data_IF_962750123998
#
_entry.id   IF_962750123998
#
_cell.length_a   1.000
_cell.length_b   1.000
_cell.length_c   1.000
_cell.angle_alpha   90.00
_cell.angle_beta   90.00
_cell.angle_gamma   90.00
#
_symmetry.space_group_name_H-M   'P 1'
#
loop_
_entity.id
_entity.type
_entity.pdbx_description
1 polymer ?
#
# COMPACT_ATOMS: atom_id res chain seq x y z
N UNK A 1 -0.26 10.64 29.77
CA UNK A 1 0.05 9.71 29.39
C UNK A 1 1.61 9.28 28.78
N UNK A 2 2.36 8.15 29.55
CA UNK A 2 3.34 8.03 28.89
C UNK A 2 3.85 8.12 27.67
N UNK A 3 5.26 9.05 27.36
CA UNK A 3 5.30 9.44 26.16
C UNK A 3 6.33 8.40 25.44
N UNK A 4 6.02 7.12 24.72
CA UNK A 4 6.22 6.06 24.16
C UNK A 4 6.60 6.89 22.33
N UNK A 5 7.71 7.27 21.84
CA UNK A 5 7.99 7.86 21.26
C UNK A 5 7.34 6.97 19.82
N UNK A 6 6.63 7.62 18.66
CA UNK A 6 6.33 7.27 17.42
C UNK A 6 7.31 6.22 16.34
N UNK A 7 7.60 5.09 16.52
CA UNK A 7 8.17 4.24 15.55
C UNK A 7 8.47 4.73 14.22
N UNK A 8 9.02 5.32 13.60
CA UNK A 8 9.51 5.61 12.53
C UNK A 8 10.25 5.08 11.42
N UNK A 9 9.98 3.98 11.48
CA UNK A 9 10.75 2.67 10.77
C UNK A 9 12.01 2.63 10.45
N UNK A 10 13.14 3.70 10.65
CA UNK A 10 14.49 3.75 10.77
C UNK A 10 15.15 2.98 11.98
N UNK A 11 14.21 2.87 12.99
CA UNK A 11 15.38 2.00 13.71
C UNK A 11 15.41 0.65 14.05
N UNK A 12 15.68 -0.30 15.00
CA UNK A 12 15.92 -1.68 14.75
C UNK A 12 14.02 -2.05 15.37
N UNK A 13 13.63 -2.86 15.13
CA UNK A 13 12.37 -3.06 15.21
C UNK A 13 11.98 -4.25 16.33
N UNK A 14 13.30 -4.66 16.56
CA UNK A 14 13.26 -5.71 17.97
C UNK A 14 13.31 -5.00 19.26
N UNK A 15 14.57 -3.81 19.09
CA UNK A 15 14.44 -2.86 19.84
C UNK A 15 13.30 -2.10 20.33
N UNK A 16 12.28 -1.84 19.55
CA UNK A 16 11.26 -1.19 19.76
C UNK A 16 9.85 -1.78 20.52
N UNK A 17 9.98 -3.39 20.07
CA UNK A 17 8.94 -4.15 20.59
C UNK A 17 9.46 -4.67 21.74
N UNK A 18 10.96 -5.16 22.27
CA UNK A 18 11.33 -4.17 23.67
C UNK A 18 11.21 -3.36 24.57
N UNK A 19 11.51 -2.36 24.11
CA UNK A 19 11.26 -1.09 24.64
C UNK A 19 9.58 -0.87 25.32
N UNK A 20 8.75 -1.25 24.07
CA UNK A 20 7.34 -1.49 24.56
C UNK A 20 7.15 -2.22 25.70
N UNK A 21 7.75 -3.32 25.19
CA UNK A 21 6.83 -4.47 26.25
C UNK A 21 7.59 -4.20 27.50
N UNK A 22 8.95 -4.01 27.63
CA UNK A 22 9.48 -3.11 29.10
C UNK A 22 8.76 -2.42 29.55
N UNK A 23 8.11 -1.16 29.09
CA UNK A 23 7.40 -0.22 29.52
C UNK A 23 5.86 -0.49 29.94
N UNK A 24 5.73 -1.94 29.15
CA UNK A 24 3.72 -2.18 29.58
C UNK A 24 4.23 -2.85 30.94
N UNK A 25 5.38 -3.73 30.74
CA UNK A 25 5.47 -4.49 31.78
C UNK A 25 5.71 -3.53 33.31
N UNK A 26 6.55 -2.61 33.02
CA UNK A 26 6.62 -1.83 34.40
C UNK A 26 5.45 -0.92 34.67
N UNK A 27 4.16 -0.93 33.74
CA UNK A 27 2.96 -0.36 33.98
C UNK A 27 1.72 -1.48 34.81
N UNK A 28 2.37 -2.68 34.69
CA UNK A 28 1.58 -3.54 34.67
C UNK A 28 0.05 -3.94 33.55
N UNK A 29 -0.11 -3.26 32.98
CA UNK A 29 -0.80 -3.13 32.15
C UNK A 29 -0.96 -5.04 31.64
N UNK A 30 -2.17 -5.34 30.95
CA UNK A 30 -2.34 -6.39 30.91
C UNK A 30 -2.68 -6.57 29.10
N UNK A 31 -2.32 -7.68 28.68
CA UNK A 31 -2.01 -8.00 27.67
C UNK A 31 -2.86 -7.42 26.57
N UNK A 32 -4.30 -7.52 27.02
CA UNK A 32 -5.29 -6.99 26.28
C UNK A 32 -4.68 -5.70 26.09
N UNK A 33 -4.64 -4.56 27.15
CA UNK A 33 -4.61 -3.34 26.76
C UNK A 33 -3.11 -2.93 26.53
N UNK A 34 -2.26 -4.05 26.02
CA UNK A 34 -1.10 -3.67 25.31
C UNK A 34 -1.26 -4.18 23.93
N UNK A 35 -2.07 -4.76 23.85
CA UNK A 35 -2.55 -5.00 22.18
C UNK A 35 -3.23 -3.97 21.57
N UNK A 36 -4.07 -3.13 22.60
CA UNK A 36 -4.66 -2.04 22.18
C UNK A 36 -3.79 -0.73 21.87
N UNK A 37 -2.86 -0.61 22.94
CA UNK A 37 -1.74 0.53 22.91
C UNK A 37 -1.10 0.15 21.55
N UNK A 38 -0.11 -0.86 20.86
CA UNK A 38 0.87 -1.14 20.69
C UNK A 38 0.65 -0.44 19.63
N UNK A 39 -0.46 -0.05 18.62
CA UNK A 39 -0.86 0.51 17.33
C UNK A 39 -0.73 1.48 17.16
N UNK A 40 -0.72 2.48 18.59
CA UNK A 40 -0.69 3.91 18.94
C UNK A 40 1.18 4.40 18.65
N UNK A 41 1.97 3.23 19.15
CA UNK A 41 3.12 3.81 19.04
C UNK A 41 4.18 3.31 17.46
N UNK A 42 3.23 3.11 16.63
CA UNK A 42 3.97 3.18 15.17
C UNK A 42 3.90 4.50 14.45
N UNK A 43 4.30 4.67 13.61
CA UNK A 43 3.90 5.98 12.91
C UNK A 43 3.05 5.66 11.87
N UNK A 44 1.69 6.35 11.52
CA UNK A 44 0.49 5.88 11.03
C UNK A 44 1.16 6.50 9.59
N UNK A 45 1.75 5.48 8.66
CA UNK A 45 1.94 5.36 7.51
C UNK A 45 1.41 3.78 6.92
N UNK A 46 0.12 4.07 6.63
CA UNK A 46 -0.89 2.70 6.17
C UNK A 46 -0.27 1.21 7.06
N UNK A 47 -1.18 1.54 8.03
CA UNK A 47 -1.95 0.42 8.53
C UNK A 47 -3.58 0.11 8.07
N UNK A 48 -3.84 0.75 6.89
CA UNK A 48 -4.56 0.86 5.84
C UNK A 48 -4.10 -0.73 5.60
N UNK A 49 -4.59 -1.83 5.70
CA UNK A 49 -4.35 -3.20 4.56
C UNK A 49 -4.05 -2.52 3.38
N UNK A 50 -2.46 -3.04 2.81
CA UNK A 50 -2.53 -2.71 1.67
C UNK A 50 -3.41 -3.39 0.49
N UNK A 51 -4.57 -3.80 0.69
CA UNK A 51 -5.79 -3.87 -0.36
C UNK A 51 -5.53 -2.23 -1.18
N UNK A 52 -4.22 -2.03 -1.40
CA UNK A 52 -4.77 -1.81 -3.16
C UNK A 52 -4.83 -2.95 -3.88
N UNK A 53 -6.36 -2.55 -4.31
CA UNK A 53 -7.02 -3.72 -5.31
C UNK A 53 -6.10 -3.87 -6.22
N UNK A 54 -5.86 -5.05 -6.06
CA UNK A 54 -4.87 -5.78 -7.12
C UNK A 54 -5.16 -5.15 -8.46
N UNK A 55 -4.58 -4.56 -9.33
CA UNK A 55 -5.22 -4.45 -10.74
C UNK A 55 -5.24 -5.69 -11.30
N UNK A 56 -6.13 -5.67 -11.89
CA UNK A 56 -6.11 -6.92 -12.82
C UNK A 56 -6.01 -6.49 -14.12
N UNK A 57 -6.31 -7.40 -15.05
CA UNK A 57 -6.14 -7.44 -16.70
C UNK A 57 -7.57 -6.78 -17.11
N UNK A 58 -8.97 -6.66 -16.68
CA UNK A 58 -10.07 -6.35 -16.93
C UNK A 58 -9.68 -4.56 -16.43
N UNK A 59 -8.86 -4.08 -15.58
CA UNK A 59 -8.45 -2.89 -15.38
C UNK A 59 -8.21 -1.93 -16.38
N UNK A 60 -7.83 -2.58 -17.64
CA UNK A 60 -7.01 -1.85 -18.88
C UNK A 60 -8.41 -1.59 -19.82
N UNK A 61 -9.39 -2.56 -19.74
CA UNK A 61 -10.63 -2.29 -20.34
C UNK A 61 -11.01 -0.68 -20.45
N UNK A 62 -10.63 0.07 -18.82
CA UNK A 62 -11.28 1.39 -18.71
C UNK A 62 -10.66 2.92 -19.39
N UNK A 63 -9.34 1.77 -20.06
CA UNK A 63 -8.41 2.71 -20.33
C UNK A 63 -8.50 3.40 -21.88
N UNK A 64 -8.88 4.85 -22.41
CA UNK A 64 -9.72 5.28 -23.36
C UNK A 64 -8.57 6.18 -24.09
N UNK A 65 -7.95 6.87 -25.12
CA UNK A 65 -7.66 7.93 -25.38
C UNK A 65 -8.51 9.08 -25.40
N UNK A 66 -8.61 10.06 -24.97
CA UNK A 66 -9.47 10.87 -24.94
C UNK A 66 -9.34 11.70 -26.02
N UNK A 67 -10.63 12.72 -26.46
CA UNK A 67 -10.48 13.71 -27.79
C UNK A 67 -9.35 14.64 -27.87
N UNK A 68 -8.98 15.20 -26.21
CA UNK A 68 -7.97 15.93 -26.66
C UNK A 68 -6.79 15.34 -26.10
N UNK A 69 -6.61 13.96 -25.74
CA UNK A 69 -4.95 13.23 -25.51
C UNK A 69 -4.51 13.04 -26.71
N UNK A 70 -3.21 13.61 -26.45
CA UNK A 70 -1.74 12.59 -27.47
C UNK A 70 -1.34 11.55 -27.14
N UNK A 71 -1.50 10.61 -28.46
CA UNK A 71 -1.24 9.00 -28.39
C UNK A 71 0.17 8.73 -27.24
N UNK A 72 0.94 9.99 -27.42
CA UNK A 72 1.97 9.61 -26.38
C UNK A 72 1.93 9.93 -24.90
N UNK A 73 0.51 10.42 -24.56
CA UNK A 73 -0.13 10.45 -23.44
C UNK A 73 -0.58 9.32 -22.66
N UNK A 74 -1.25 8.84 -23.94
CA UNK A 74 -2.11 7.68 -23.58
C UNK A 74 -1.50 6.47 -23.26
N UNK A 75 -0.27 6.21 -24.76
CA UNK A 75 0.56 5.04 -24.18
C UNK A 75 1.23 5.19 -22.64
N UNK A 76 1.59 6.60 -22.40
CA UNK A 76 2.50 6.53 -21.15
C UNK A 76 1.26 6.30 -20.07
N UNK A 77 0.09 6.30 -20.13
CA UNK A 77 -0.63 6.15 -18.78
C UNK A 77 -1.12 4.26 -19.19
N UNK A 78 -0.96 3.68 -20.38
CA UNK A 78 -1.97 2.79 -20.58
C UNK A 78 -0.32 1.79 -20.36
N UNK A 79 0.77 2.14 -20.81
CA UNK A 79 2.13 1.38 -20.58
C UNK A 79 2.31 1.47 -18.61
N UNK A 80 2.62 2.52 -18.16
CA UNK A 80 2.39 2.22 -16.61
C UNK A 80 1.18 1.70 -15.98
N UNK A 81 0.15 1.42 -16.54
CA UNK A 81 -0.97 0.54 -15.90
C UNK A 81 -0.65 -1.08 -15.91
N UNK A 82 0.03 -1.22 -17.32
CA UNK A 82 0.74 -2.59 -17.57
C UNK A 82 1.69 -3.10 -16.08
N UNK A 83 2.18 -2.32 -16.13
CA UNK A 83 3.46 -2.56 -15.46
C UNK A 83 3.00 -3.01 -13.76
N UNK A 84 2.01 -2.43 -13.78
CA UNK A 84 1.17 -2.66 -11.84
C UNK A 84 0.45 -3.91 -12.04
N UNK A 85 0.51 -4.66 -12.96
CA UNK A 85 -0.13 -6.20 -12.97
C UNK A 85 0.48 -7.59 -13.64
N UNK A 86 0.75 -7.73 -12.23
CA UNK A 86 1.32 -9.27 -12.22
C UNK A 86 0.50 -10.50 -13.44
N UNK A 87 1.49 -11.38 -14.21
CA UNK A 87 0.69 -12.32 -14.64
C UNK A 87 -0.03 -11.76 -16.17
N UNK A 88 0.29 -10.35 -16.46
CA UNK A 88 -0.87 -9.59 -17.62
C UNK A 88 -0.51 -10.69 -18.78
N UNK A 89 -2.10 -10.93 -19.50
CA UNK A 89 -2.48 -11.92 -20.63
C UNK A 89 -1.91 -10.71 -21.59
N UNK A 90 -1.15 -10.76 -22.66
CA UNK A 90 -1.01 -10.51 -23.72
C UNK A 90 -1.95 -9.97 -24.94
N UNK A 91 -2.84 -10.84 -24.97
CA UNK A 91 -4.22 -11.24 -25.93
C UNK A 91 -4.85 -9.54 -25.11
N UNK A 92 -5.37 -10.15 -23.89
CA UNK A 92 -5.49 -9.10 -23.27
C UNK A 92 -5.40 -7.51 -23.44
N UNK A 93 -3.78 -7.35 -22.94
CA UNK A 93 -3.17 -6.18 -23.10
C UNK A 93 -3.23 -5.65 -24.91
N UNK A 94 -3.11 -6.33 -25.88
CA UNK A 94 -3.94 -6.48 -27.09
C UNK A 94 -5.30 -5.69 -27.24
N UNK A 95 -6.04 -6.43 -26.90
CA UNK A 95 -7.25 -5.67 -27.64
C UNK A 95 -7.71 -4.50 -26.54
N UNK A 96 -7.61 -4.59 -25.42
CA UNK A 96 -7.58 -3.44 -24.32
C UNK A 96 -6.71 -2.12 -25.14
N UNK A 97 -5.68 -1.84 -25.68
CA UNK A 97 -5.01 -0.87 -26.55
C UNK A 97 -5.90 -0.99 -27.51
N UNK A 98 -6.05 -1.64 -28.37
CA UNK A 98 -6.83 -1.66 -29.42
C UNK A 98 -8.23 -1.18 -29.28
N UNK A 99 -9.03 -1.24 -28.15
CA UNK A 99 -10.35 -0.76 -28.04
C UNK A 99 -10.45 0.50 -27.23
N UNK A 100 -9.31 1.13 -26.58
CA UNK A 100 -8.60 2.36 -26.32
C UNK A 100 -8.41 3.44 -26.94
N UNK A 101 -7.66 3.16 -28.38
CA UNK A 101 -7.71 4.24 -29.13
C UNK A 101 -9.10 4.69 -29.79
#
# INVERSE_FOLDING_TARGET
MPQCDLYNRTGDPGEHVYQFEMNMLLLQVSDAEMCRAFPTTLRKKHFVSSRSRRKNSASLLNFVQEKNESLACFLGRFKAATLEIDNLDESVKYTAFLRGL
#
